data_IF_194061603814
#
_entry.id   IF_194061603814
#
_cell.length_a   1.000
_cell.length_b   1.000
_cell.length_c   1.000
_cell.angle_alpha   90.00
_cell.angle_beta   90.00
_cell.angle_gamma   90.00
#
_symmetry.space_group_name_H-M   'P 1'
#
loop_
_entity.id
_entity.type
_entity.pdbx_description
1 polymer ?
#
# COMPACT_ATOMS: atom_id res chain seq x y z
N UNK A 1 -2.84 -41.38 22.51
CA UNK A 1 -1.99 -39.59 21.88
C UNK A 1 -3.80 -39.01 21.36
N UNK A 2 -4.45 -38.40 21.54
CA UNK A 2 -5.12 -37.13 20.98
C UNK A 2 -4.48 -36.43 20.21
N UNK A 3 -4.47 -36.12 18.93
CA UNK A 3 -4.05 -34.91 18.45
C UNK A 3 -4.98 -33.95 18.39
N UNK A 4 -4.93 -32.74 19.43
CA UNK A 4 -5.78 -31.78 19.45
C UNK A 4 -5.48 -30.83 18.39
N UNK A 5 -6.40 -30.90 17.53
CA UNK A 5 -6.67 -29.93 16.12
C UNK A 5 -6.52 -28.27 16.97
N UNK A 6 -5.80 -27.86 16.50
CA UNK A 6 -5.68 -25.94 17.72
C UNK A 6 -7.00 -25.80 16.69
N UNK A 7 -8.03 -25.65 16.35
CA UNK A 7 -8.85 -24.55 16.24
C UNK A 7 -9.10 -23.17 16.34
N UNK A 8 -7.43 -22.66 16.54
CA UNK A 8 -7.29 -21.55 16.16
C UNK A 8 -6.89 -20.86 14.90
N UNK A 9 -6.86 -21.85 14.21
CA UNK A 9 -6.96 -21.94 12.09
C UNK A 9 -8.04 -21.52 11.96
N UNK A 10 -9.02 -22.22 12.76
CA UNK A 10 -10.63 -21.65 12.37
C UNK A 10 -11.01 -20.36 12.17
N UNK A 11 -10.75 -19.90 13.58
CA UNK A 11 -10.68 -18.89 13.49
C UNK A 11 -10.22 -17.52 13.09
N UNK A 12 -8.85 -17.72 12.69
CA UNK A 12 -8.12 -16.76 11.98
C UNK A 12 -8.71 -16.71 10.35
N UNK A 13 -9.03 -17.99 10.19
CA UNK A 13 -9.86 -17.94 8.62
C UNK A 13 -11.16 -17.00 8.56
N UNK A 14 -12.21 -17.65 9.90
CA UNK A 14 -13.63 -16.92 9.72
C UNK A 14 -13.40 -15.47 10.15
N UNK A 15 -11.56 -14.70 10.71
CA UNK A 15 -12.01 -13.33 11.06
C UNK A 15 -12.29 -12.11 10.31
N UNK A 16 -11.19 -12.88 9.16
CA UNK A 16 -10.90 -11.89 7.42
C UNK A 16 -12.30 -12.50 6.48
N UNK A 17 -13.54 -13.02 7.08
CA UNK A 17 -14.84 -13.17 6.00
C UNK A 17 -15.76 -12.15 6.85
N UNK A 18 -15.32 -11.23 7.85
CA UNK A 18 -16.19 -10.56 8.75
C UNK A 18 -16.47 -8.75 8.58
N UNK A 19 -14.79 -8.66 8.19
CA UNK A 19 -15.25 -7.10 7.57
C UNK A 19 -15.18 -6.84 6.06
N UNK A 20 -16.70 -6.79 5.51
CA UNK A 20 -16.90 -6.32 3.97
C UNK A 20 -16.45 -5.28 3.71
N UNK A 21 -15.78 -4.25 4.68
CA UNK A 21 -14.94 -2.93 4.23
C UNK A 21 -13.11 -3.18 3.82
N UNK A 22 -12.60 -4.34 3.44
CA UNK A 22 -11.57 -5.10 3.01
C UNK A 22 -12.39 -5.40 1.72
N UNK A 23 -13.59 -5.68 1.25
CA UNK A 23 -14.25 -6.06 0.05
C UNK A 23 -14.05 -4.73 -0.93
N UNK A 24 -14.12 -3.64 -0.44
CA UNK A 24 -13.88 -2.37 -1.49
C UNK A 24 -12.53 -1.92 -2.26
N UNK A 25 -11.69 -2.96 -1.92
CA UNK A 25 -10.10 -2.61 -2.46
C UNK A 25 -10.19 -3.19 -3.80
N UNK A 26 -11.36 -3.80 -3.97
CA UNK A 26 -11.59 -4.18 -6.22
C UNK A 26 -11.91 -2.94 -6.46
N UNK A 27 -11.82 -1.93 -5.99
CA UNK A 27 -12.38 -0.64 -6.90
C UNK A 27 -11.59 0.41 -6.06
N UNK A 28 -10.53 0.36 -5.48
CA UNK A 28 -9.61 1.54 -5.05
C UNK A 28 -9.16 2.07 -6.15
N UNK A 29 -8.55 3.52 -6.62
CA UNK A 29 -7.89 4.06 -7.25
C UNK A 29 -6.77 4.26 -6.25
N UNK A 30 -5.34 4.25 -7.11
CA UNK A 30 -3.76 4.52 -6.67
C UNK A 30 -4.14 6.23 -6.06
N UNK A 31 -3.64 5.91 -4.80
CA UNK A 31 -3.83 7.41 -4.19
C UNK A 31 -2.44 7.84 -3.83
N UNK A 32 -2.23 8.99 -3.89
CA UNK A 32 -1.03 9.75 -3.60
C UNK A 32 -0.33 9.69 -1.78
N UNK A 33 0.73 9.38 -1.49
CA UNK A 33 1.47 9.23 -0.64
C UNK A 33 2.34 10.35 -0.79
N UNK A 34 3.01 10.32 -1.29
CA UNK A 34 4.25 11.20 -1.83
C UNK A 34 3.76 12.28 -3.13
N UNK A 35 3.65 13.78 -2.78
CA UNK A 35 4.37 15.03 -3.92
C UNK A 35 5.21 15.51 -3.61
N UNK A 36 5.90 15.79 -4.66
CA UNK A 36 7.30 16.47 -4.58
C UNK A 36 8.09 16.64 -3.01
N UNK A 37 7.88 15.42 -2.96
CA UNK A 37 9.14 15.00 -1.50
C UNK A 37 7.76 15.32 -0.43
N UNK A 38 6.77 15.57 -0.37
CA UNK A 38 6.19 16.14 0.59
C UNK A 38 5.21 14.85 0.68
N UNK A 39 5.33 14.04 2.11
CA UNK A 39 4.09 13.35 2.30
C UNK A 39 2.74 13.80 2.76
N UNK A 40 2.19 12.75 1.82
CA UNK A 40 0.55 13.29 2.11
C UNK A 40 0.18 12.89 3.62
N UNK A 41 0.18 13.44 4.62
CA UNK A 41 -0.10 12.70 6.10
C UNK A 41 -1.41 12.17 6.52
N UNK A 42 -2.88 13.23 5.19
CA UNK A 42 -4.27 12.49 5.38
C UNK A 42 -4.30 11.24 4.73
N UNK A 43 -3.93 10.92 3.59
CA UNK A 43 -4.28 10.00 2.62
C UNK A 43 -2.83 8.94 3.48
N UNK A 44 -2.26 8.67 4.24
CA UNK A 44 -1.21 7.61 5.17
C UNK A 44 -2.25 7.36 6.10
N UNK A 45 -2.85 8.24 6.48
CA UNK A 45 -4.07 8.31 7.85
C UNK A 45 -4.88 7.35 7.65
N UNK A 46 -5.36 7.87 6.29
CA UNK A 46 -7.02 7.20 5.46
C UNK A 46 -6.32 5.72 4.74
N UNK A 47 -5.13 5.70 4.65
CA UNK A 47 -5.02 4.13 4.23
C UNK A 47 -3.90 3.48 5.44
N UNK A 48 -4.11 3.95 6.15
CA UNK A 48 -3.43 3.43 7.44
C UNK A 48 -2.03 3.24 7.40
N UNK A 49 -1.04 3.78 6.31
CA UNK A 49 0.18 3.52 6.39
C UNK A 49 1.03 4.41 7.27
N UNK A 50 1.84 3.45 7.87
CA UNK A 50 2.52 4.30 8.87
C UNK A 50 4.03 4.82 8.10
N UNK A 51 4.72 5.62 8.78
CA UNK A 51 6.23 6.28 8.35
C UNK A 51 7.50 5.32 7.90
N UNK A 52 7.00 4.03 8.80
CA UNK A 52 8.31 3.27 8.41
C UNK A 52 7.57 2.03 7.61
N UNK A 53 6.60 1.63 7.73
CA UNK A 53 5.61 1.35 6.14
C UNK A 53 6.37 1.84 5.09
N UNK A 54 5.73 2.99 4.82
CA UNK A 54 6.27 3.98 3.99
C UNK A 54 7.81 4.07 3.34
N UNK A 55 8.83 4.21 4.56
CA UNK A 55 9.99 4.30 4.35
C UNK A 55 10.68 3.12 4.04
N UNK A 56 9.96 1.95 4.42
CA UNK A 56 10.45 0.36 3.89
C UNK A 56 9.97 0.30 2.18
N UNK A 57 9.05 0.68 1.76
CA UNK A 57 8.93 0.46 0.74
C UNK A 57 9.80 1.03 -0.38
N UNK A 58 9.61 2.60 0.60
CA UNK A 58 11.11 3.72 -0.37
C UNK A 58 11.72 2.75 -0.80
N UNK A 59 12.86 2.01 0.54
CA UNK A 59 13.72 1.80 0.46
C UNK A 59 13.85 0.29 -0.44
N UNK A 60 12.86 -0.79 -0.61
CA UNK A 60 12.82 -1.44 -1.68
C UNK A 60 12.76 -0.97 -2.69
N UNK A 61 12.09 0.44 -3.20
CA UNK A 61 12.00 0.63 -4.14
C UNK A 61 13.67 1.79 -4.78
N UNK A 62 15.04 1.30 -3.60
CA UNK A 62 16.15 1.98 -4.03
C UNK A 62 16.14 3.34 -3.66
N UNK A 63 14.90 4.38 -2.75
CA UNK A 63 14.88 5.31 -2.20
C UNK A 63 15.41 5.49 -0.80
N UNK A 64 15.79 5.95 0.12
CA UNK A 64 16.03 6.55 1.39
C UNK A 64 16.07 7.23 1.68
N UNK A 65 15.29 8.45 0.90
CA UNK A 65 14.83 9.82 1.50
C UNK A 65 13.41 10.36 0.37
N UNK A 66 12.55 10.44 0.95
CA UNK A 66 11.15 10.96 0.41
C UNK A 66 11.37 12.05 -0.21
N UNK A 67 12.24 13.00 0.14
CA UNK A 67 12.51 14.08 -0.48
C UNK A 67 13.19 14.13 -1.87
N UNK A 68 13.95 13.11 -2.21
CA UNK A 68 14.31 12.41 -3.67
C UNK A 68 13.21 11.51 -4.62
N UNK A 69 11.63 11.66 -4.01
CA UNK A 69 10.64 11.17 -5.02
C UNK A 69 9.47 12.07 -5.06
N UNK A 70 9.38 12.50 -6.52
CA UNK A 70 8.73 13.49 -7.53
C UNK A 70 7.04 12.84 -7.05
N UNK A 71 6.81 11.56 -7.15
CA UNK A 71 5.28 11.16 -6.78
C UNK A 71 5.50 9.55 -6.15
N UNK A 72 4.98 9.38 -4.89
CA UNK A 72 4.73 7.48 -4.52
C UNK A 72 3.13 7.60 -4.74
N UNK A 73 2.17 6.38 -5.08
CA UNK A 73 1.00 6.02 -4.65
C UNK A 73 0.96 4.98 -4.20
N UNK A 74 0.24 4.61 -3.04
CA UNK A 74 -0.18 3.33 -2.58
C UNK A 74 -1.39 2.76 -3.72
N UNK A 75 -0.91 1.35 -4.26
CA UNK A 75 -1.45 0.85 -5.37
C UNK A 75 -2.66 0.42 -4.57
N UNK A 76 -3.79 0.19 -5.38
CA UNK A 76 -4.97 -1.28 -4.71
C UNK A 76 -4.46 -2.53 -4.19
N UNK A 77 -3.34 -3.20 -4.26
CA UNK A 77 -2.85 -4.51 -3.75
C UNK A 77 -2.17 -3.78 -2.56
N UNK A 78 -1.61 -2.68 -2.47
CA UNK A 78 -0.88 -2.37 -1.04
C UNK A 78 0.09 -1.65 -1.53
N UNK A 79 0.51 -2.44 -2.74
CA UNK A 79 2.34 -1.65 -3.04
C UNK A 79 2.30 -0.71 -3.03
N UNK A 80 3.75 0.53 -3.12
CA UNK A 80 3.97 1.44 -3.09
C UNK A 80 4.73 2.06 -4.51
N UNK A 81 4.25 2.44 -5.70
CA UNK A 81 4.59 2.96 -6.83
C UNK A 81 5.61 4.32 -6.36
N UNK A 82 6.70 4.22 -7.00
CA UNK A 82 7.67 5.43 -6.80
C UNK A 82 8.26 5.74 -8.25
N UNK A 83 7.98 7.05 -8.73
CA UNK A 83 8.15 7.85 -9.32
C UNK A 83 9.56 8.84 -9.42
N UNK A 84 10.35 8.63 -9.86
CA UNK A 84 11.69 9.97 -9.47
C UNK A 84 11.46 11.26 -10.28
N UNK A 85 12.71 12.04 -10.14
CA UNK A 85 12.45 13.34 -10.89
C UNK A 85 12.84 13.23 -12.44
N UNK A 86 13.83 12.07 -12.28
CA UNK A 86 13.79 12.21 -13.72
C UNK A 86 13.12 10.74 -14.88
N UNK A 87 12.18 10.43 -14.10
CA UNK A 87 11.13 9.65 -14.62
C UNK A 87 9.85 10.41 -15.11
N UNK A 88 9.17 10.06 -16.40
CA UNK A 88 7.90 11.01 -16.77
C UNK A 88 7.35 10.27 -15.31
N UNK A 89 6.40 11.02 -15.25
CA UNK A 89 4.81 10.87 -14.53
C UNK A 89 4.00 10.99 -15.47
N UNK A 90 3.10 10.14 -15.70
CA UNK A 90 1.73 9.74 -16.68
C UNK A 90 0.74 10.62 -16.64
N UNK A 91 -0.10 11.45 -17.17
CA UNK A 91 -1.24 12.03 -16.77
C UNK A 91 -2.04 11.75 -15.89
N UNK A 92 -2.30 10.52 -15.95
CA UNK A 92 -2.75 9.56 -14.49
C UNK A 92 -2.34 8.75 -13.98
N UNK A 93 -2.57 8.33 -12.55
CA UNK A 93 -2.15 7.25 -12.08
C UNK A 93 -2.19 5.86 -13.17
N UNK A 94 -1.32 5.07 -12.73
CA UNK A 94 -0.83 4.16 -13.55
C UNK A 94 -2.16 2.99 -13.67
N UNK A 95 -2.08 2.18 -14.71
CA UNK A 95 -3.32 1.94 -14.70
C UNK A 95 -3.13 0.46 -13.89
N UNK A 96 -4.32 -0.05 -13.08
CA UNK A 96 -3.75 -1.12 -12.11
C UNK A 96 -2.99 -2.57 -12.78
N UNK A 97 -1.82 -3.18 -12.78
CA UNK A 97 -1.52 -3.95 -13.46
C UNK A 97 -2.13 -4.83 -13.49
N UNK A 98 -2.21 -5.28 -15.21
CA UNK A 98 -3.12 -6.38 -15.74
C UNK A 98 -2.26 -7.57 -15.19
N UNK A 99 -3.19 -8.11 -14.11
CA UNK A 99 -2.78 -9.67 -13.23
C UNK A 99 -3.13 -10.95 -14.74
#
# INVERSE_FOLDING_TARGET
MLRHHPLWSVAVDGLSYRWPRFATLAKARPRPLIRDGQLDRRVMRREFITDEELLSQLRLNGVTDPEQVKRAYIEPNGMVSVIRPDQETPDEPLPPPAG
#
